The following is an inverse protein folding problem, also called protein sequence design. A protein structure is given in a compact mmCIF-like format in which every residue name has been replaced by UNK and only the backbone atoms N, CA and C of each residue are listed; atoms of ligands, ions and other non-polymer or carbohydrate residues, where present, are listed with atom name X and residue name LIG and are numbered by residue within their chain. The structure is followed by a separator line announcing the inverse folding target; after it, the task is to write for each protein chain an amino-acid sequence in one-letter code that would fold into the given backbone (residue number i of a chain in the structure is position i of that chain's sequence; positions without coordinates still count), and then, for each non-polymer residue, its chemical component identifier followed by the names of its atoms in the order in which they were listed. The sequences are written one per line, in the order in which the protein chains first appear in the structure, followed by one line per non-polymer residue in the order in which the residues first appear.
data_IF_248534532273
#
_entry.id   IF_248534532273
#
_cell.length_a   1.000
_cell.length_b   1.000
_cell.length_c   1.000
_cell.angle_alpha   90.00
_cell.angle_beta   90.00
_cell.angle_gamma   90.00
#
_symmetry.space_group_name_H-M   'P 1'
#
loop_
_entity.id
_entity.type
_entity.pdbx_description
1 polymer ?
#
# COMPACT_ATOMS: atom_id res chain seq x y z
N UNK A 1 -7.80 -6.60 8.02
CA UNK A 1 -7.16 -5.40 7.78
C UNK A 1 -5.96 -5.19 8.40
N UNK A 2 -6.01 -5.83 9.56
CA UNK A 2 -4.18 -5.98 10.23
C UNK A 2 -3.53 -7.20 9.23
N UNK A 3 -4.71 -7.96 8.12
CA UNK A 3 -3.83 -8.60 7.11
C UNK A 3 -3.29 -7.80 5.91
N UNK A 4 -3.29 -6.46 6.04
CA UNK A 4 -3.49 -5.59 4.79
C UNK A 4 -1.85 -4.52 5.61
N UNK A 5 -2.21 -4.33 6.67
CA UNK A 5 -1.09 -3.62 7.24
C UNK A 5 -0.15 -4.52 7.59
N UNK A 6 0.02 -5.59 8.08
CA UNK A 6 1.00 -6.71 7.67
C UNK A 6 1.49 -7.26 6.35
N UNK A 7 0.96 -6.82 5.69
CA UNK A 7 1.39 -7.04 4.39
C UNK A 7 2.28 -6.08 3.48
N UNK A 8 1.92 -4.96 4.37
CA UNK A 8 2.73 -3.85 3.76
C UNK A 8 4.52 -4.06 5.09
N UNK A 9 4.38 -4.37 6.02
CA UNK A 9 5.67 -4.97 6.87
C UNK A 9 6.51 -5.94 6.26
N UNK A 10 5.81 -6.97 5.69
CA UNK A 10 6.37 -8.38 4.53
C UNK A 10 6.78 -7.73 2.96
N UNK A 11 6.19 -6.92 2.11
CA UNK A 11 6.58 -6.35 1.73
C UNK A 11 8.19 -5.50 1.87
N UNK A 12 8.02 -4.97 2.65
CA UNK A 12 8.88 -3.67 3.12
C UNK A 12 10.28 -4.71 3.14
N UNK A 13 10.18 -6.11 4.06
CA UNK A 13 10.88 -6.58 4.24
C UNK A 13 11.76 -7.80 2.67
N UNK A 14 10.77 -8.09 1.90
CA UNK A 14 11.13 -8.15 0.61
C UNK A 14 11.82 -7.18 0.07
N UNK A 15 11.66 -6.11 -0.28
CA UNK A 15 12.31 -4.77 -0.84
C UNK A 15 13.57 -4.65 0.14
N UNK A 16 13.88 -5.23 0.90
CA UNK A 16 15.55 -4.80 2.06
C UNK A 16 15.99 -6.29 2.19
N UNK A 17 15.48 -7.10 1.46
CA UNK A 17 16.09 -8.64 1.45
C UNK A 17 16.73 -9.09 0.08
N UNK A 18 16.12 -7.64 -0.95
CA UNK A 18 16.45 -7.57 -2.36
C UNK A 18 15.71 -9.07 -3.25
N UNK A 19 14.27 -9.44 -2.58
CA UNK A 19 13.86 -10.73 -3.32
C UNK A 19 12.88 -10.17 -4.17
N UNK A 20 12.93 -9.34 -5.73
CA UNK A 20 13.00 -8.79 -6.35
C UNK A 20 11.57 -9.46 -7.40
N UNK A 21 11.75 -10.43 -7.52
CA UNK A 21 10.88 -11.87 -7.48
C UNK A 21 9.54 -11.64 -7.15
N UNK A 22 9.83 -12.09 -5.69
CA UNK A 22 8.68 -12.46 -4.69
C UNK A 22 7.99 -11.31 -4.63
N UNK A 23 9.11 -9.21 -4.48
CA UNK A 23 8.32 -8.30 -4.39
C UNK A 23 7.45 -8.27 -5.05
N UNK A 24 7.23 -8.38 -6.58
CA UNK A 24 6.75 -8.08 -7.96
C UNK A 24 5.20 -9.32 -7.37
N UNK A 25 5.60 -10.31 -7.25
CA UNK A 25 4.65 -11.03 -7.39
C UNK A 25 3.61 -10.57 -6.15
N UNK A 26 4.39 -10.05 -5.11
CA UNK A 26 3.22 -9.84 -3.52
C UNK A 26 2.80 -8.31 -3.71
N UNK A 27 3.26 -7.55 -4.64
CA UNK A 27 2.64 -6.09 -5.08
C UNK A 27 1.00 -6.41 -5.88
N UNK A 28 1.18 -7.71 -7.02
CA UNK A 28 -0.15 -7.97 -7.50
C UNK A 28 -0.48 -8.23 -6.67
N UNK A 29 -0.36 -9.22 -5.43
CA UNK A 29 -1.58 -9.72 -4.67
C UNK A 29 -2.37 -8.85 -3.60
N UNK A 30 -0.71 -7.40 -3.19
CA UNK A 30 -1.44 -6.48 -3.18
C UNK A 30 -2.66 -5.51 -3.28
N UNK A 31 -2.30 -5.42 -4.45
CA UNK A 31 -3.38 -4.15 -5.09
C UNK A 31 -4.74 -5.02 -5.74
N UNK A 32 -4.38 -6.33 -5.45
CA UNK A 32 -6.16 -7.58 -5.91
C UNK A 32 -6.79 -6.82 -4.53
N UNK A 33 -5.81 -7.23 -3.19
CA UNK A 33 -6.19 -7.05 -2.01
C UNK A 33 -7.10 -5.30 -1.29
N UNK A 34 -6.21 -4.58 -2.13
CA UNK A 34 -7.16 -3.15 -2.01
C UNK A 34 -8.05 -3.19 -3.04
N UNK A 35 -8.10 -3.18 -4.15
CA UNK A 35 -9.47 -2.82 -5.08
C UNK A 35 -10.81 -2.84 -4.17
N UNK A 36 -11.19 -3.80 -3.42
CA UNK A 36 -12.45 -3.96 -2.74
C UNK A 36 -12.73 -3.09 -1.95
N UNK A 37 -11.41 -2.53 -1.01
CA UNK A 37 -11.38 -1.64 -0.10
C UNK A 37 -11.57 0.04 -0.90
N UNK A 38 -10.99 0.17 -1.93
CA UNK A 38 -10.95 1.27 -2.27
C UNK A 38 -12.79 1.85 -2.92
N UNK A 39 -13.51 0.78 -3.32
CA UNK A 39 -14.57 0.74 -3.66
C UNK A 39 -15.69 1.37 -2.31
N UNK A 40 -15.05 1.57 -0.98
CA UNK A 40 -15.86 2.41 0.37
C UNK A 40 -15.87 3.44 0.06
N UNK A 41 -14.78 4.31 -0.47
CA UNK A 41 -13.87 5.71 -0.31
C UNK A 41 -14.56 6.70 -1.06
N UNK A 42 -15.13 7.73 -0.06
CA UNK A 42 -15.24 8.87 -0.65
C UNK A 42 -14.33 9.50 -2.01
N UNK A 43 -15.22 10.55 -2.72
CA UNK A 43 -14.11 11.57 -3.89
C UNK A 43 -12.83 11.89 -3.28
N UNK A 44 -12.41 11.97 -1.87
CA UNK A 44 -11.61 12.94 -1.39
C UNK A 44 -10.12 11.57 -1.12
N UNK A 45 -11.15 10.88 -0.34
CA UNK A 45 -10.61 9.63 0.26
C UNK A 45 -9.60 8.88 -1.09
N UNK A 46 -10.70 9.00 -2.20
CA UNK A 46 -10.30 8.10 -3.41
C UNK A 46 -9.49 9.40 -4.13
N UNK A 47 -8.90 9.98 -4.20
CA UNK A 47 -7.98 11.26 -4.76
C UNK A 47 -6.41 10.65 -4.03
N UNK A 48 -6.86 11.00 -2.46
CA UNK A 48 -5.69 10.73 -1.79
C UNK A 48 -5.18 9.27 -2.24
N UNK A 49 -5.83 8.39 -2.53
CA UNK A 49 -5.47 7.19 -2.22
C UNK A 49 -4.51 6.93 -4.33
N UNK A 50 -4.83 7.64 -4.80
CA UNK A 50 -4.76 7.54 -6.29
C UNK A 50 -3.36 8.25 -6.49
N UNK A 51 -3.28 9.07 -5.63
CA UNK A 51 -1.74 9.63 -5.62
C UNK A 51 -0.68 8.99 -4.80
N UNK A 52 -0.77 8.54 -3.92
CA UNK A 52 0.27 7.86 -3.32
C UNK A 52 0.23 6.54 -4.30
N UNK A 53 -0.83 5.71 -4.74
CA UNK A 53 -0.40 4.48 -5.70
C UNK A 53 0.33 5.01 -6.88
N UNK A 54 0.20 6.43 -7.56
CA UNK A 54 0.99 6.93 -8.63
C UNK A 54 2.30 6.99 -8.17
N UNK A 55 2.52 7.87 -6.88
CA UNK A 55 4.06 7.82 -6.04
C UNK A 55 4.72 6.80 -5.99
N UNK A 56 3.63 5.27 -5.46
CA UNK A 56 4.51 4.20 -5.44
C UNK A 56 4.91 3.36 -7.26
N UNK A 57 4.23 3.64 -7.92
CA UNK A 57 4.28 3.12 -9.10
C UNK A 57 5.12 4.04 -9.74
N UNK A 58 5.69 4.93 -9.64
CA UNK A 58 6.83 5.93 -10.18
C UNK A 58 8.00 5.23 -9.14
N UNK A 59 7.88 5.18 -7.89
CA UNK A 59 8.91 4.58 -7.41
C UNK A 59 9.37 3.24 -7.86
N UNK A 60 8.44 2.05 -8.19
CA UNK A 60 8.51 1.07 -8.68
C UNK A 60 9.33 0.78 -9.78
N UNK A 61 9.00 2.31 -10.69
CA UNK A 61 9.04 1.87 -12.30
C UNK A 61 10.67 2.41 -12.29
N UNK A 62 11.35 3.09 -11.33
CA UNK A 62 12.36 3.39 -10.84
C UNK A 62 13.32 2.93 -10.40
N UNK A 63 13.01 1.58 -9.75
CA UNK A 63 13.34 0.70 -8.71
C UNK A 63 13.86 1.36 -7.03
N UNK A 64 13.09 2.67 -6.92
CA UNK A 64 13.82 3.02 -5.62
C UNK A 64 12.78 2.70 -4.57
N UNK A 65 13.26 1.08 -4.06
CA UNK A 65 12.94 0.23 -2.86
C UNK A 65 12.78 1.49 -1.59
N UNK A 66 13.66 2.22 -1.76
CA UNK A 66 13.94 2.76 -0.13
C UNK A 66 12.28 4.21 -0.10
N UNK A 67 12.08 4.55 -1.42
CA UNK A 67 10.78 5.08 -0.94
C UNK A 67 9.49 4.85 -1.20
N UNK A 68 9.81 3.30 -2.08
CA UNK A 68 8.57 2.51 -1.99
C UNK A 68 9.02 1.98 -0.42
N UNK A 69 9.15 1.91 0.67
CA UNK A 69 9.06 0.91 1.89
C UNK A 69 8.35 2.56 2.47
N UNK A 70 8.75 3.62 1.92
CA UNK A 70 8.87 4.79 3.26
C UNK A 70 7.09 5.25 2.69
N UNK A 71 6.85 5.14 1.25
CA UNK A 71 5.52 4.87 0.72
C UNK A 71 4.09 4.27 1.33
N UNK A 72 4.78 2.98 1.28
CA UNK A 72 3.69 1.96 2.03
C UNK A 72 4.02 2.41 3.57
N UNK A 73 5.14 2.66 4.18
CA UNK A 73 4.79 2.90 5.65
C UNK A 73 4.43 3.96 6.12
N UNK A 74 4.07 5.62 5.57
CA UNK A 74 3.86 6.63 6.30
C UNK A 74 2.67 7.11 5.64
N UNK A 75 2.90 6.65 3.74
CA UNK A 75 1.58 7.40 3.12
C UNK A 75 0.33 6.40 3.94
N UNK A 76 0.53 5.17 2.84
CA UNK A 76 -0.16 3.98 2.78
C UNK A 76 -0.56 3.69 4.01
N UNK A 77 0.20 2.73 5.32
CA UNK A 77 -0.53 2.50 6.31
C UNK A 77 -1.08 3.64 7.25
N UNK A 78 -0.69 4.93 7.17
CA UNK A 78 -1.50 6.55 7.92
C UNK A 78 -3.02 6.67 7.19
N UNK A 79 -3.25 6.05 5.85
CA UNK A 79 -4.28 6.54 5.17
C UNK A 79 -4.89 5.63 5.22
N UNK A 80 -4.75 4.05 5.25
CA UNK A 80 -5.76 3.08 5.93
C UNK A 80 -6.22 2.79 6.95
N UNK A 81 -5.30 3.43 7.99
CA UNK A 81 -5.34 3.57 9.68
C UNK A 81 -6.46 4.67 9.43
N UNK A 82 -6.49 5.52 9.48
CA UNK A 82 -7.19 6.69 9.12
C UNK A 82 -8.63 6.65 8.36
N UNK A 83 -8.45 6.05 7.53
CA UNK A 83 -9.79 6.25 6.61
C UNK A 83 -10.63 4.68 6.92
N UNK A 84 -10.02 3.20 7.45
CA UNK A 84 -10.50 2.13 6.88
C UNK A 84 -10.71 1.95 8.51
N UNK A 85 -10.18 1.85 9.61
CA UNK A 85 -10.36 1.60 11.19
C UNK A 85 -11.39 1.80 11.60
N UNK A 86 -11.77 3.34 11.68
CA UNK A 86 -12.51 4.02 12.39
C UNK A 86 -13.96 3.20 12.11
N UNK A 87 -14.23 2.89 11.14
CA UNK A 87 -15.26 2.71 10.39
C UNK A 87 -16.21 0.77 11.02
N UNK A 88 -15.20 0.46 11.67
CA UNK A 88 -15.79 -0.81 12.56
C UNK A 88 -16.34 -0.67 13.41
N UNK A 89 -16.56 0.63 13.95
CA UNK A 89 -17.34 0.29 15.45
C UNK A 89 -17.90 1.63 15.28
N UNK A 90 -19.27 1.02 14.53
CA UNK A 90 -20.24 1.45 14.81
C UNK A 90 -21.60 0.33 14.07
#
# INVERSE_FOLDING_TARGET
MDAVIKRIDYLQNLMFTRETAALKKELIGFTDELIPLLSMLNEEQTRVINEILSLLNIALSNQDYLLMADLLEYEMKSFLSNHLCERNIN
#
